data_IF_540609419063
#
_entry.id   IF_540609419063
#
_cell.length_a   1.000
_cell.length_b   1.000
_cell.length_c   1.000
_cell.angle_alpha   90.00
_cell.angle_beta   90.00
_cell.angle_gamma   90.00
#
_symmetry.space_group_name_H-M   'P 1'
#
loop_
_entity.id
_entity.type
_entity.pdbx_description
1 polymer ?
#
# COMPACT_ATOMS: atom_id res chain seq x y z
N UNK A 1 -24.97 -4.13 5.19
CA UNK A 1 -24.28 -3.41 4.97
C UNK A 1 -22.88 -3.53 5.46
N UNK A 2 -21.82 -3.35 4.76
CA UNK A 2 -20.52 -3.65 4.79
C UNK A 2 -19.30 -2.87 4.58
N UNK A 3 -18.43 -2.61 5.57
CA UNK A 3 -17.72 -1.81 5.49
C UNK A 3 -16.37 -2.31 4.82
N UNK A 4 -16.09 -1.60 4.43
CA UNK A 4 -14.57 -1.92 3.34
C UNK A 4 -13.18 -0.29 3.64
N UNK A 5 -11.84 -0.81 3.42
CA UNK A 5 -11.00 -0.33 3.13
C UNK A 5 -10.57 -0.10 1.63
N UNK A 6 -11.62 1.05 0.75
CA UNK A 6 -10.27 0.96 -0.45
C UNK A 6 -9.56 1.83 -0.02
N UNK A 7 -7.87 1.15 -0.78
CA UNK A 7 -6.77 1.95 -0.57
C UNK A 7 -5.81 1.74 -1.92
N UNK A 8 -5.01 2.97 -2.13
CA UNK A 8 -4.03 2.62 -2.94
C UNK A 8 -2.69 2.65 -2.34
N UNK A 9 -1.56 1.97 -2.67
CA UNK A 9 -0.39 1.33 -1.75
C UNK A 9 1.14 2.22 -2.69
N UNK A 10 0.98 2.96 -3.64
CA UNK A 10 1.79 3.39 -4.75
C UNK A 10 2.01 4.78 -4.57
N UNK A 11 1.62 6.03 -3.32
CA UNK A 11 1.70 7.17 -3.04
C UNK A 11 3.13 6.97 -3.53
N UNK A 12 3.96 8.42 -4.15
CA UNK A 12 4.99 8.58 -4.07
C UNK A 12 5.79 7.78 -5.24
N UNK A 13 5.26 6.88 -6.23
CA UNK A 13 5.31 6.47 -7.38
C UNK A 13 5.75 7.26 -8.71
N UNK A 14 4.68 8.09 -9.33
CA UNK A 14 5.06 9.15 -9.93
C UNK A 14 4.03 10.31 -9.70
N UNK A 15 4.02 11.43 -10.08
CA UNK A 15 2.99 12.52 -10.05
C UNK A 15 1.75 12.82 -10.08
N UNK A 16 1.32 11.74 -11.25
CA UNK A 16 0.36 12.02 -11.97
C UNK A 16 -0.73 11.13 -11.01
N UNK A 17 0.22 9.82 -10.27
CA UNK A 17 -0.48 8.78 -9.50
C UNK A 17 -0.85 9.54 -8.53
N UNK A 18 0.18 10.39 -7.56
CA UNK A 18 0.23 11.39 -6.27
C UNK A 18 -0.86 12.52 -6.22
N UNK A 19 -1.25 12.84 -7.53
CA UNK A 19 -2.17 13.50 -7.76
C UNK A 19 -3.73 13.32 -7.45
N UNK A 20 -3.60 12.29 -7.98
CA UNK A 20 -4.71 11.29 -8.26
C UNK A 20 -5.71 10.80 -7.27
N UNK A 21 -4.20 10.56 -6.51
CA UNK A 21 -4.60 10.01 -5.10
C UNK A 21 -5.20 10.85 -4.19
N UNK A 22 -4.38 11.54 -4.05
CA UNK A 22 -5.18 12.84 -3.36
C UNK A 22 -6.20 13.47 -3.57
N UNK A 23 -6.79 13.59 -4.86
CA UNK A 23 -7.64 13.91 -5.40
C UNK A 23 -9.12 12.76 -5.09
N UNK A 24 -8.89 11.44 -5.23
CA UNK A 24 -9.48 10.78 -4.89
C UNK A 24 -10.07 10.70 -3.36
N UNK A 25 -8.72 10.42 -2.66
CA UNK A 25 -8.91 10.50 -0.76
C UNK A 25 -10.32 11.49 -0.45
N UNK A 26 -9.44 13.17 -1.07
CA UNK A 26 -10.14 14.63 -0.70
C UNK A 26 -11.76 14.28 -0.84
N UNK A 27 -12.21 13.49 -2.25
CA UNK A 27 -13.24 13.71 -2.47
C UNK A 27 -13.75 11.91 -1.76
N UNK A 28 -13.50 11.58 -1.16
CA UNK A 28 -14.01 9.97 -0.35
C UNK A 28 -13.88 9.21 -1.10
N UNK A 29 -13.42 8.78 -2.28
CA UNK A 29 -13.49 7.77 -3.10
C UNK A 29 -12.54 6.67 -2.92
N UNK A 30 -11.76 6.52 -1.80
CA UNK A 30 -10.59 6.49 -1.55
C UNK A 30 -10.45 6.40 0.46
N UNK A 31 -10.28 5.54 0.63
CA UNK A 31 -10.42 5.69 2.39
C UNK A 31 -8.82 5.22 3.15
N UNK A 32 -7.86 4.71 2.17
CA UNK A 32 -6.75 4.64 2.23
C UNK A 32 -5.65 4.88 1.31
N UNK A 33 -4.28 5.79 1.96
CA UNK A 33 -3.51 6.10 1.03
C UNK A 33 -1.90 5.05 2.08
N UNK A 34 -0.92 4.65 0.87
CA UNK A 34 -0.09 4.15 1.82
C UNK A 34 1.10 4.79 0.57
N UNK A 35 1.97 5.53 2.13
CA UNK A 35 3.11 6.30 0.96
C UNK A 35 4.51 5.29 0.61
N UNK A 36 5.22 5.71 -0.58
CA UNK A 36 6.26 4.44 -0.83
C UNK A 36 7.38 5.36 -0.42
N UNK A 37 7.63 5.83 0.59
CA UNK A 37 9.01 6.76 1.17
C UNK A 37 10.33 6.05 0.80
N UNK A 38 10.83 4.84 0.57
CA UNK A 38 11.59 5.05 -0.15
C UNK A 38 12.26 5.04 -1.61
N UNK A 39 11.39 6.20 -2.42
CA UNK A 39 11.02 6.50 -3.50
C UNK A 39 11.94 8.28 -3.76
N UNK A 40 12.59 8.68 -4.93
CA UNK A 40 12.90 9.51 -4.99
C UNK A 40 11.78 11.21 -5.18
N UNK A 41 10.40 10.30 -5.55
CA UNK A 41 9.50 11.52 -5.37
C UNK A 41 9.63 11.72 -3.87
N UNK A 42 9.42 11.36 -2.83
CA UNK A 42 9.00 11.03 -1.82
C UNK A 42 9.50 13.08 -0.68
N UNK A 43 10.56 13.15 -0.60
CA UNK A 43 11.30 14.19 -0.80
C UNK A 43 10.35 15.48 -1.37
N UNK A 44 9.57 15.79 -2.19
CA UNK A 44 8.80 16.57 -3.15
C UNK A 44 7.26 16.31 -2.37
N UNK A 45 6.70 15.08 -2.30
CA UNK A 45 5.31 15.02 -2.27
C UNK A 45 5.04 14.72 -0.56
N UNK A 46 5.67 14.55 0.13
CA UNK A 46 5.42 14.35 1.99
C UNK A 46 4.63 15.53 2.06
N UNK A 47 4.61 17.04 1.56
CA UNK A 47 4.13 18.30 1.94
C UNK A 47 2.73 17.85 1.07
N UNK A 48 2.47 17.68 -0.02
CA UNK A 48 1.07 17.97 -0.40
C UNK A 48 0.09 16.73 0.47
N UNK A 49 1.06 15.80 0.49
CA UNK A 49 0.53 14.47 1.50
C UNK A 49 -0.34 15.03 2.80
N UNK A 50 0.63 15.59 3.41
CA UNK A 50 0.43 16.28 4.71
C UNK A 50 -0.68 17.27 4.60
N UNK A 51 -0.57 18.06 3.47
CA UNK A 51 -2.26 18.82 3.34
C UNK A 51 -3.34 18.38 3.17
N UNK A 52 -2.94 17.05 2.52
CA UNK A 52 -4.33 15.65 2.01
C UNK A 52 -5.28 15.48 3.57
N UNK A 53 -3.80 15.23 4.29
CA UNK A 53 -4.09 14.66 5.67
C UNK A 53 -4.95 15.42 6.32
N UNK A 54 -4.66 16.93 6.39
CA UNK A 54 -4.85 17.65 7.46
C UNK A 54 -6.45 18.03 7.05
N UNK A 55 -6.71 18.48 5.80
CA UNK A 55 -7.96 18.26 5.13
C UNK A 55 -8.90 17.27 5.19
N UNK A 56 -8.93 16.04 5.02
CA UNK A 56 -9.36 15.18 5.30
C UNK A 56 -9.96 13.95 6.47
N UNK A 57 -9.03 14.70 7.41
CA UNK A 57 -8.89 14.21 9.09
C UNK A 57 -8.56 12.66 9.12
N UNK A 58 -9.84 12.55 10.06
CA UNK A 58 -10.23 11.11 10.54
C UNK A 58 -11.14 10.09 9.05
N UNK A 59 -11.04 10.71 8.08
CA UNK A 59 -12.10 10.25 7.28
C UNK A 59 -11.73 9.22 6.17
N UNK A 60 -10.27 8.73 6.78
CA UNK A 60 -8.93 8.28 5.49
C UNK A 60 -8.05 7.71 6.39
N UNK A 61 -7.60 6.84 6.02
CA UNK A 61 -6.54 6.38 6.59
C UNK A 61 -4.93 6.31 5.91
N UNK A 62 -3.90 6.84 6.62
CA UNK A 62 -3.02 7.34 6.20
C UNK A 62 -1.16 6.35 6.63
N UNK A 63 -1.09 5.64 5.70
CA UNK A 63 0.17 4.60 6.02
C UNK A 63 1.22 4.52 5.01
N UNK A 64 2.46 3.62 5.52
CA UNK A 64 3.05 3.79 4.94
C UNK A 64 3.78 2.21 4.01
N UNK A 65 4.10 2.17 3.04
CA UNK A 65 4.32 0.69 2.14
C UNK A 65 5.50 0.66 2.14
N UNK A 66 6.05 -0.19 2.84
CA UNK A 66 7.53 -0.56 2.59
C UNK A 66 8.17 -1.63 1.49
N UNK A 67 9.14 -1.18 0.58
CA UNK A 67 9.33 -1.36 -0.31
C UNK A 67 11.10 -1.88 -0.02
N UNK A 68 10.73 -3.13 -0.25
CA UNK A 68 12.83 -3.99 -0.14
C UNK A 68 12.94 -4.33 -1.50
N UNK A 69 12.55 -4.31 -2.46
CA UNK A 69 12.92 -4.71 -3.48
C UNK A 69 11.95 -3.82 -4.83
N UNK A 70 12.85 -3.58 -6.01
CA UNK A 70 12.17 -2.31 -7.26
C UNK A 70 13.39 -1.70 -7.64
N UNK A 71 13.75 -1.24 -9.05
CA UNK A 71 14.31 -0.04 -9.80
C UNK A 71 13.50 0.89 -9.10
N UNK A 72 12.64 1.07 -8.73
CA UNK A 72 12.11 2.57 -8.21
C UNK A 72 12.62 3.25 -6.75
N UNK A 73 12.78 2.24 -6.11
CA UNK A 73 12.61 2.48 -4.70
C UNK A 73 14.60 2.29 -4.80
N UNK A 74 14.81 3.13 -3.47
CA UNK A 74 16.07 3.23 -2.88
C UNK A 74 16.54 2.90 -1.71
N UNK A 75 17.52 2.13 -1.20
CA UNK A 75 17.46 1.75 0.45
C UNK A 75 17.27 3.15 1.06
N UNK A 76 16.65 2.86 2.22
CA UNK A 76 16.55 4.53 3.18
C UNK A 76 17.89 4.40 4.40
N UNK A 77 18.11 3.09 4.41
CA UNK A 77 19.08 2.79 5.84
C UNK A 77 20.68 3.37 4.73
N UNK A 78 21.37 3.70 5.94
CA UNK A 78 22.92 3.90 5.46
C UNK A 78 23.61 2.69 5.20
N UNK A 79 23.33 1.73 5.94
CA UNK A 79 24.17 0.37 6.25
C UNK A 79 23.88 -0.28 4.47
N UNK A 80 22.37 -0.54 4.31
CA UNK A 80 21.98 -1.03 3.13
C UNK A 80 22.37 -0.52 1.96
N UNK A 81 22.72 0.99 2.02
CA UNK A 81 22.97 2.28 0.38
C UNK A 81 24.63 1.51 0.98
N UNK A 82 25.57 1.62 1.49
CA UNK A 82 26.91 1.00 1.80
C UNK A 82 26.81 -0.32 0.97
N UNK A 83 26.11 -1.58 1.74
CA UNK A 83 26.08 -2.95 0.96
C UNK A 83 25.79 -2.84 -0.62
N UNK A 84 24.62 -2.07 -1.24
CA UNK A 84 24.20 -2.43 -2.49
C UNK A 84 24.29 -1.54 -3.35
N UNK A 85 24.88 -0.19 -2.53
CA UNK A 85 25.47 0.47 -3.81
C UNK A 85 24.30 1.38 -4.30
N UNK A 86 23.05 1.72 -3.21
CA UNK A 86 22.17 2.47 -3.29
C UNK A 86 21.13 2.13 -4.43
N UNK A 87 20.84 0.27 -4.79
CA UNK A 87 19.95 -0.18 -5.18
C UNK A 87 19.32 -0.97 -4.17
N UNK A 88 18.35 -1.22 -4.37
CA UNK A 88 17.68 -2.85 -3.89
C UNK A 88 17.91 -4.14 -4.84
N UNK A 89 17.32 -5.09 -3.78
CA UNK A 89 17.16 -6.40 -4.45
C UNK A 89 16.22 -6.66 -5.27
N UNK A 90 16.27 -7.56 -6.07
CA UNK A 90 15.21 -7.77 -6.78
C UNK A 90 13.92 -8.64 -5.70
N UNK A 91 12.70 -8.33 -6.56
CA UNK A 91 11.95 -9.48 -5.82
C UNK A 91 12.12 -10.60 -5.72
N UNK A 92 12.21 -11.49 -6.72
CA UNK A 92 12.71 -12.70 -6.85
C UNK A 92 14.19 -13.28 -6.25
N UNK A 93 15.24 -11.83 -5.77
CA UNK A 93 16.12 -12.71 -4.99
C UNK A 93 15.80 -12.58 -3.70
N UNK A 94 14.73 -11.56 -3.44
CA UNK A 94 13.94 -11.95 -1.87
C UNK A 94 13.89 -13.04 -1.89
N UNK A 95 12.73 -13.69 -2.19
CA UNK A 95 11.96 -14.98 -2.55
C UNK A 95 12.84 -15.77 -2.50
N UNK A 96 14.41 -16.01 -3.58
CA UNK A 96 14.88 -16.92 -3.21
C UNK A 96 15.67 -17.25 -1.85
N UNK A 97 16.31 -16.20 -1.37
CA UNK A 97 16.89 -16.22 -0.59
C UNK A 97 15.90 -16.32 1.37
N UNK A 98 14.52 -15.75 0.86
CA UNK A 98 13.86 -16.30 2.37
C UNK A 98 13.70 -17.78 1.93
N UNK A 99 13.83 -18.65 0.75
CA UNK A 99 13.44 -19.81 0.56
C UNK A 99 14.66 -20.36 1.35
N UNK A 100 15.59 -20.19 1.12
CA UNK A 100 16.95 -20.89 1.67
C UNK A 100 17.30 -19.92 2.97
N UNK A 101 16.74 -19.46 3.76
CA UNK A 101 16.92 -18.95 4.83
C UNK A 101 17.59 -18.09 4.86
N UNK A 102 18.76 -17.64 3.94
CA UNK A 102 19.66 -16.34 3.60
C UNK A 102 19.46 -14.88 3.55
N UNK A 103 17.73 -14.78 4.12
CA UNK A 103 17.99 -13.19 4.29
C UNK A 103 18.78 -12.57 5.37
N UNK A 104 19.62 -11.15 4.88
CA UNK A 104 20.25 -10.38 5.30
C UNK A 104 19.57 -9.79 6.76
N UNK A 105 18.87 -10.31 7.89
CA UNK A 105 17.22 -9.80 8.79
C UNK A 105 18.20 -8.81 9.66
N UNK A 106 19.32 -8.50 9.80
CA UNK A 106 19.51 -7.24 10.42
C UNK A 106 19.37 -6.07 9.69
N UNK A 107 20.21 -6.44 8.33
CA UNK A 107 19.86 -5.12 7.68
C UNK A 107 18.71 -4.73 7.18
N UNK A 108 17.74 -5.83 6.59
CA UNK A 108 16.19 -5.43 6.29
C UNK A 108 15.63 -4.80 7.21
N UNK A 109 15.83 -5.48 8.83
CA UNK A 109 15.14 -4.61 10.02
C UNK A 109 15.89 -3.54 10.00
N UNK A 110 17.07 -2.86 10.51
CA UNK A 110 17.20 -1.72 9.73
C UNK A 110 16.46 -0.93 8.61
N UNK A 111 16.50 -1.28 7.85
CA UNK A 111 16.00 -0.77 6.51
C UNK A 111 14.73 -0.62 6.71
N UNK A 112 13.49 -1.47 7.40
CA UNK A 112 12.12 -1.51 7.79
C UNK A 112 11.77 0.23 9.02
N UNK A 113 13.06 -0.29 9.73
CA UNK A 113 12.97 0.76 10.91
C UNK A 113 13.22 2.30 9.87
N UNK A 114 14.24 2.34 9.27
CA UNK A 114 14.60 3.84 8.10
C UNK A 114 13.00 4.04 7.64
N UNK A 115 12.74 3.47 7.26
CA UNK A 115 11.43 3.75 6.02
C UNK A 115 10.05 4.06 6.88
N UNK A 116 10.19 3.50 8.13
CA UNK A 116 8.94 3.44 9.32
C UNK A 116 9.12 5.08 9.99
N UNK A 117 10.97 5.30 10.17
CA UNK A 117 11.19 6.74 10.91
C UNK A 117 10.84 7.93 9.81
N UNK A 118 11.55 7.35 8.70
CA UNK A 118 11.46 8.57 7.56
C UNK A 118 10.08 9.04 7.28
N UNK A 119 8.94 8.01 7.07
CA UNK A 119 7.55 8.65 7.56
C UNK A 119 7.03 9.32 8.33
N UNK A 120 7.18 8.74 9.41
CA UNK A 120 6.58 9.56 11.03
C UNK A 120 7.42 10.70 11.22
N UNK A 121 8.71 11.08 10.87
CA UNK A 121 9.65 12.27 11.14
C UNK A 121 9.04 13.00 9.81
N UNK A 122 8.78 12.80 8.62
CA UNK A 122 8.37 13.74 7.82
C UNK A 122 6.87 13.91 7.39
N UNK A 123 5.62 13.34 7.81
CA UNK A 123 4.84 13.44 8.41
C UNK A 123 4.42 13.63 9.72
N UNK A 124 5.02 14.10 10.61
CA UNK A 124 4.89 14.26 11.97
C UNK A 124 3.38 13.52 12.23
N UNK A 125 3.78 12.52 12.07
CA UNK A 125 2.30 11.53 12.89
C UNK A 125 2.92 10.27 11.98
N UNK A 126 2.48 9.37 13.54
CA UNK A 126 2.82 7.74 12.98
C UNK A 126 1.75 7.16 11.92
N UNK A 127 2.44 6.34 11.15
CA UNK A 127 1.04 5.55 10.32
C UNK A 127 -0.12 4.59 10.60
N UNK A 128 -1.20 4.86 10.01
CA UNK A 128 -2.50 4.52 10.30
C UNK A 128 -2.42 2.72 10.06
N UNK A 129 -1.51 2.73 9.13
CA UNK A 129 -1.26 0.83 8.73
C UNK A 129 0.48 0.93 8.15
N UNK A 130 0.83 0.05 8.28
CA UNK A 130 1.69 -0.40 7.26
C UNK A 130 1.49 -1.35 6.14
N UNK A 131 1.58 -1.17 4.91
CA UNK A 131 1.63 -2.32 3.70
C UNK A 131 3.14 -2.96 3.30
N UNK A 132 3.19 -3.98 2.87
CA UNK A 132 4.43 -4.62 1.94
C UNK A 132 4.26 -4.17 1.12
N UNK A 133 5.50 -4.34 0.07
CA UNK A 133 5.29 -3.82 -1.50
C UNK A 133 5.21 -5.54 -2.11
N UNK A 134 5.06 -5.91 -3.19
CA UNK A 134 5.22 -7.01 -4.23
C UNK A 134 4.43 -8.41 -3.27
N UNK A 135 3.58 -7.73 -2.38
CA UNK A 135 3.53 -9.44 -1.90
C UNK A 135 4.44 -9.95 -1.11
N UNK A 136 5.65 -9.30 -0.82
CA UNK A 136 6.51 -9.87 0.27
C UNK A 136 6.45 -10.08 1.35
N UNK A 137 5.68 -9.89 2.18
CA UNK A 137 4.94 -9.91 3.27
C UNK A 137 4.37 -11.19 3.61
N UNK A 138 3.91 -11.85 2.65
CA UNK A 138 3.41 -13.65 2.65
C UNK A 138 4.76 -14.34 3.27
N UNK A 139 6.11 -14.13 2.87
CA UNK A 139 7.30 -15.01 3.48
C UNK A 139 7.38 -14.56 4.98
N UNK A 140 7.14 -15.71 6.03
CA UNK A 140 7.15 -15.71 7.26
C UNK A 140 8.38 -14.88 7.79
N UNK A 141 9.43 -15.27 7.18
CA UNK A 141 10.80 -15.04 7.56
C UNK A 141 10.65 -12.89 7.42
N UNK A 142 10.77 -12.54 6.30
CA UNK A 142 10.06 -10.96 6.24
C UNK A 142 9.44 -10.73 6.94
N UNK A 143 7.83 -11.36 7.22
CA UNK A 143 7.02 -11.01 8.09
C UNK A 143 7.69 -10.46 9.03
N UNK A 144 7.93 -11.55 9.95
CA UNK A 144 8.79 -11.63 11.34
C UNK A 144 9.61 -10.15 11.56
N UNK A 145 10.74 -10.22 10.20
CA UNK A 145 11.17 -8.73 10.41
C UNK A 145 10.57 -7.40 10.02
N UNK A 146 9.26 -7.51 9.46
CA UNK A 146 8.78 -6.36 9.48
C UNK A 146 8.05 -6.17 11.05
N UNK A 147 7.34 -7.16 11.03
CA UNK A 147 6.23 -6.55 12.66
C UNK A 147 7.66 -6.34 13.93
N UNK A 148 8.92 -7.28 13.93
CA UNK A 148 9.94 -6.58 14.77
C UNK A 148 10.07 -5.35 14.61
N UNK A 149 10.45 -4.52 13.42
CA UNK A 149 10.50 -3.09 12.91
C UNK A 149 9.50 -2.26 13.62
N UNK A 150 8.52 -2.82 13.07
CA UNK A 150 6.98 -2.20 13.89
C UNK A 150 6.76 -1.94 15.31
N UNK A 151 6.62 -3.46 15.87
CA UNK A 151 7.25 -3.32 17.25
C UNK A 151 8.39 -2.72 18.21
N UNK A 152 9.65 -2.18 17.46
CA UNK A 152 10.47 -0.94 17.59
C UNK A 152 10.14 0.10 17.80
N UNK A 153 9.66 0.42 16.59
CA UNK A 153 8.98 1.88 16.39
C UNK A 153 8.55 2.45 17.46
N UNK A 154 7.76 2.12 18.41
CA UNK A 154 7.22 2.29 19.71
C UNK A 154 6.01 3.39 19.98
N UNK A 155 5.06 2.78 18.85
CA UNK A 155 4.03 4.22 18.51
C UNK A 155 2.97 3.78 19.44
N UNK A 156 2.56 4.63 19.87
CA UNK A 156 1.19 5.01 20.93
C UNK A 156 -0.09 4.05 20.67
N UNK A 157 -0.45 4.50 19.18
CA UNK A 157 -1.01 3.25 18.96
C UNK A 157 -0.65 2.04 17.81
N UNK A 158 -0.44 0.89 17.86
CA UNK A 158 0.24 -0.02 16.47
C UNK A 158 -0.70 0.07 15.24
N UNK A 159 0.30 0.17 14.01
CA UNK A 159 -0.49 0.50 13.00
C UNK A 159 -1.54 -1.07 12.97
N UNK A 160 -2.28 -0.93 11.65
CA UNK A 160 -2.80 -2.01 11.38
C UNK A 160 -1.96 -2.72 10.12
N UNK A 161 -1.65 -3.68 10.23
CA UNK A 161 -0.72 -4.22 8.75
C UNK A 161 -1.52 -4.90 8.17
N UNK A 162 -1.66 -4.93 6.87
CA UNK A 162 -2.02 -5.11 5.83
C UNK A 162 -1.79 -6.29 4.94
N UNK A 163 -2.72 -7.37 5.42
CA UNK A 163 -2.40 -8.99 4.67
C UNK A 163 -1.87 -8.77 3.48
N UNK A 164 -0.97 -9.81 3.03
CA UNK A 164 -0.24 -9.47 1.58
C UNK A 164 -1.13 -10.81 1.10
N UNK A 165 -1.95 -11.56 1.50
CA UNK A 165 -2.93 -12.78 0.81
C UNK A 165 -4.75 -12.92 1.62
N UNK A 166 -5.10 -13.25 0.54
CA UNK A 166 -6.50 -13.09 0.69
C UNK A 166 -7.05 -14.17 2.15
N UNK A 167 -8.18 -14.41 2.63
CA UNK A 167 -8.20 -15.22 3.82
C UNK A 167 -7.91 -16.43 3.64
N UNK A 168 -7.27 -17.33 4.35
CA UNK A 168 -7.08 -18.67 3.75
C UNK A 168 -5.77 -19.12 5.39
N UNK A 169 -5.12 -20.42 5.45
CA UNK A 169 -4.18 -21.02 6.40
C UNK A 169 -3.02 -20.19 6.26
N UNK A 170 -2.62 -19.78 5.29
CA UNK A 170 -1.33 -18.84 5.50
C UNK A 170 -1.82 -17.27 5.84
N UNK A 171 -3.07 -16.57 5.75
CA UNK A 171 -3.32 -15.12 6.65
C UNK A 171 -3.56 -15.50 8.11
N UNK A 172 -3.96 -16.82 8.42
CA UNK A 172 -3.94 -16.78 9.95
C UNK A 172 -2.75 -17.55 10.06
N UNK A 173 -2.06 -18.16 9.90
CA UNK A 173 -0.73 -18.12 10.29
C UNK A 173 0.02 -16.80 10.59
N UNK A 174 -0.04 -15.62 9.26
CA UNK A 174 0.87 -14.53 9.11
C UNK A 174 -0.04 -13.40 10.65
N UNK A 175 -1.18 -13.39 11.03
CA UNK A 175 -2.25 -12.52 11.80
C UNK A 175 -1.66 -13.44 13.48
N UNK A 176 -1.67 -14.76 13.07
CA UNK A 176 -1.18 -15.12 14.78
C UNK A 176 0.59 -15.12 15.05
N UNK A 177 1.38 -14.88 13.83
CA UNK A 177 2.65 -14.01 14.50
C UNK A 177 2.47 -12.65 14.68
N UNK A 178 2.06 -11.91 14.24
CA UNK A 178 1.39 -10.27 13.85
C UNK A 178 1.07 -10.38 15.17
N UNK A 179 0.16 -11.11 15.82
CA UNK A 179 -0.12 -10.89 17.29
C UNK A 179 0.82 -10.89 18.09
N UNK A 180 1.68 -11.80 18.13
CA UNK A 180 2.74 -12.39 19.03
C UNK A 180 3.57 -10.81 19.04
N UNK A 181 3.16 -9.90 18.56
CA UNK A 181 3.97 -8.87 18.59
C UNK A 181 3.11 -7.33 18.93
N UNK A 182 2.01 -7.81 19.10
CA UNK A 182 0.89 -7.07 19.39
C UNK A 182 0.09 -5.93 18.86
N UNK A 183 0.51 -6.84 17.05
CA UNK A 183 -0.11 -6.56 15.69
C UNK A 183 -1.30 -7.18 15.90
N UNK A 184 -2.21 -6.11 14.82
CA UNK A 184 -3.26 -6.73 13.92
C UNK A 184 -3.37 -6.39 12.74
N UNK A 185 -3.93 -7.37 12.37
CA UNK A 185 -3.49 -7.62 10.36
C UNK A 185 -5.21 -7.28 10.28
N UNK A 186 -4.99 -6.10 8.73
CA UNK A 186 -6.15 -5.91 8.07
C UNK A 186 -6.28 -7.00 6.92
N UNK A 187 -7.68 -7.47 6.98
CA UNK A 187 -7.48 -8.47 6.32
C UNK A 187 -7.84 -8.39 4.52
N UNK A 188 -7.17 -8.56 3.66
CA UNK A 188 -7.37 -8.37 2.07
C UNK A 188 -8.44 -8.82 1.61
N UNK A 189 -9.01 -8.10 0.73
CA UNK A 189 -10.16 -9.07 -0.73
C UNK A 189 -8.82 -9.50 -1.67
N UNK A 190 -10.07 -9.57 -2.52
CA UNK A 190 -9.13 -9.20 -3.45
C UNK A 190 -9.19 -7.28 -4.70
N UNK A 191 -8.31 -7.36 -5.18
CA UNK A 191 -8.06 -5.58 -5.41
C UNK A 191 -8.90 -5.38 -7.29
N UNK A 192 -9.63 -4.14 -7.23
CA UNK A 192 -10.30 -3.90 -8.10
C UNK A 192 -9.82 -4.46 -9.31
N UNK A 193 -10.98 -5.00 -9.79
CA UNK A 193 -10.61 -5.56 -11.43
C UNK A 193 -9.82 -4.79 -12.21
N UNK A 194 -8.89 -5.30 -12.68
CA UNK A 194 -7.52 -4.79 -13.72
C UNK A 194 -8.11 -4.75 -15.91
N UNK A 195 -8.81 -4.06 -15.67
CA UNK A 195 -9.47 -3.69 -17.02
C UNK A 195 -8.81 -2.38 -17.37
N UNK A 196 -8.86 -2.09 -18.63
CA UNK A 196 -8.85 -0.68 -19.21
C UNK A 196 -10.00 0.10 -19.89
N UNK A 197 -10.54 -0.84 -20.20
CA UNK A 197 -12.34 -0.40 -20.59
C UNK A 197 -13.39 -0.21 -19.53
N UNK A 198 -13.98 1.47 -18.76
CA UNK A 198 -14.51 2.07 -17.93
C UNK A 198 -16.09 1.17 -18.02
N UNK A 199 -16.67 1.05 -18.71
CA UNK A 199 -17.94 0.30 -18.75
C UNK A 199 -17.56 -1.23 -17.85
N UNK A 200 -16.48 -1.76 -18.58
CA UNK A 200 -16.17 -2.81 -18.46
C UNK A 200 -16.27 -3.16 -16.89
N UNK A 201 -14.91 -1.77 -16.18
CA UNK A 201 -15.19 -1.94 -14.57
C UNK A 201 -16.37 -1.43 -14.17
N UNK A 202 -17.06 -0.58 -14.45
CA UNK A 202 -18.37 -0.76 -13.75
C UNK A 202 -19.42 -2.19 -13.60
N UNK A 203 -19.32 -2.51 -14.51
CA UNK A 203 -20.05 -4.15 -14.64
C UNK A 203 -19.46 -5.11 -13.65
N UNK A 204 -18.24 -4.97 -13.68
CA UNK A 204 -17.29 -5.65 -12.69
C UNK A 204 -17.76 -5.51 -11.35
N UNK A 205 -17.22 -4.35 -11.25
CA UNK A 205 -17.37 -3.37 -9.84
C UNK A 205 -19.12 -4.12 -9.08
N UNK A 206 -20.37 -4.20 -9.73
CA UNK A 206 -21.24 -4.87 -8.90
C UNK A 206 -21.15 -6.20 -8.79
N UNK A 207 -20.53 -7.41 -9.39
CA UNK A 207 -20.03 -8.32 -8.88
C UNK A 207 -19.14 -8.21 -7.59
N UNK A 208 -17.93 -7.02 -7.79
CA UNK A 208 -16.79 -7.39 -7.22
C UNK A 208 -16.67 -7.06 -6.11
N UNK A 209 -18.09 -6.56 -5.23
CA UNK A 209 -18.55 -6.16 -3.95
C UNK A 209 -19.23 -7.14 -2.82
N UNK A 210 -19.94 -8.02 -3.84
CA UNK A 210 -21.11 -9.06 -3.28
C UNK A 210 -20.07 -9.78 -2.58
N UNK A 211 -19.13 -10.58 -2.76
CA UNK A 211 -18.32 -11.89 -1.85
C UNK A 211 -16.98 -11.24 -0.92
N UNK A 212 -17.42 -9.64 -1.12
CA UNK A 212 -15.99 -9.10 -0.02
C UNK A 212 -16.31 -9.43 1.33
N UNK A 213 -15.51 -9.69 2.41
CA UNK A 213 -15.98 -9.51 4.18
C UNK A 213 -15.65 -8.12 4.48
N UNK A 214 -16.68 -7.98 5.32
CA UNK A 214 -17.16 -6.60 6.23
C UNK A 214 -15.35 -6.39 6.78
N UNK A 215 -14.84 -5.37 7.12
CA UNK A 215 -13.70 -4.69 7.72
C UNK A 215 -12.10 -5.21 6.93
N UNK A 216 -12.76 -5.37 5.20
CA UNK A 216 -11.26 -5.91 4.26
C UNK A 216 -10.79 -4.83 3.43
N UNK A 217 -9.31 -4.74 3.16
CA UNK A 217 -8.47 -4.24 2.50
C UNK A 217 -8.61 -4.43 1.04
N UNK A 218 -9.47 -3.52 0.57
CA UNK A 218 -9.42 -3.45 -1.13
C UNK A 218 -8.17 -3.11 -1.84
N UNK A 219 -7.45 -3.34 -2.57
CA UNK A 219 -6.60 -2.89 -3.58
C UNK A 219 -6.87 -2.12 -4.69
N UNK A 220 -6.39 -0.78 -4.72
CA UNK A 220 -6.67 -0.26 -5.84
C UNK A 220 -5.37 0.40 -6.72
N UNK A 221 -4.98 1.10 -8.25
CA UNK A 221 -4.28 1.11 -8.42
C UNK A 221 -4.17 2.57 -9.48
N UNK A 222 -4.98 3.09 -9.04
CA UNK A 222 -5.25 4.40 -9.77
C UNK A 222 -4.52 5.40 -9.81
N UNK A 223 -4.91 6.21 -11.57
CA UNK A 223 -3.21 7.08 -11.29
C UNK A 223 -3.93 7.51 -12.59
N UNK A 224 -3.34 9.12 -13.17
CA UNK A 224 -3.23 9.88 -14.09
C UNK A 224 -1.96 9.26 -15.02
N UNK A 225 -2.06 9.34 -16.24
CA UNK A 225 -0.52 9.31 -16.91
C UNK A 225 0.46 10.55 -17.07
N UNK A 226 1.42 9.85 -16.64
CA UNK A 226 2.30 11.72 -16.77
C UNK A 226 3.96 10.45 -17.84
N UNK A 227 4.66 11.66 -17.64
CA UNK A 227 5.83 11.15 -18.44
C UNK A 227 7.02 10.12 -17.83
N UNK A 228 6.87 9.96 -16.23
CA UNK A 228 7.58 9.42 -15.43
C UNK A 228 7.02 8.25 -15.86
N UNK A 229 5.73 7.78 -15.40
CA UNK A 229 4.70 6.68 -15.37
C UNK A 229 4.46 5.96 -16.70
N UNK A 230 4.41 6.59 -17.90
CA UNK A 230 4.59 6.03 -19.45
C UNK A 230 6.11 5.74 -19.46
N UNK A 231 7.18 6.15 -19.03
CA UNK A 231 8.67 5.73 -19.19
C UNK A 231 8.70 4.79 -18.66
N UNK A 232 7.86 4.25 -17.12
CA UNK A 232 8.41 3.12 -16.17
C UNK A 232 7.32 2.28 -16.11
N UNK A 233 6.02 2.58 -16.74
CA UNK A 233 5.48 1.16 -16.48
C UNK A 233 4.68 0.88 -17.79
N UNK A 234 4.73 -0.34 -17.98
CA UNK A 234 3.79 -0.98 -19.16
C UNK A 234 3.23 0.12 -19.56
N UNK A 235 2.36 -0.14 -20.82
CA UNK A 235 1.39 0.86 -21.50
C UNK A 235 -0.20 0.06 -20.79
N UNK A 236 -0.42 -0.67 -21.04
CA UNK A 236 -1.22 -1.89 -20.54
C UNK A 236 -1.81 -1.95 -19.14
N UNK A 237 -0.60 -1.52 -18.42
CA UNK A 237 -0.84 -0.73 -16.28
C UNK A 237 -1.10 0.59 -16.56
N UNK A 238 -0.70 1.66 -17.69
CA UNK A 238 -0.70 2.76 -17.61
C UNK A 238 -2.31 3.03 -17.87
N UNK A 239 -2.67 1.84 -18.47
CA UNK A 239 -4.45 2.54 -19.09
C UNK A 239 -5.07 1.91 -17.72
N UNK A 240 -5.03 0.60 -17.42
CA UNK A 240 -5.90 0.11 -16.13
C UNK A 240 -5.88 1.33 -15.17
N UNK A 241 -4.73 2.18 -14.83
CA UNK A 241 -4.23 3.09 -13.66
C UNK A 241 -5.61 3.99 -14.03
N UNK A 242 -5.27 4.63 -15.14
CA UNK A 242 -6.20 5.62 -15.62
C UNK A 242 -7.77 5.48 -15.33
N UNK A 243 -8.18 4.01 -15.81
CA UNK A 243 -9.19 3.29 -16.13
C UNK A 243 -10.39 3.43 -14.70
N UNK A 244 -9.02 3.24 -13.85
CA UNK A 244 -9.59 3.05 -12.10
C UNK A 244 -9.46 4.11 -11.85
N UNK A 245 -8.54 4.86 -11.97
CA UNK A 245 -9.41 6.60 -11.86
C UNK A 245 -9.84 7.31 -12.09
N UNK A 246 -10.87 7.15 -13.53
CA UNK A 246 -11.81 7.41 -13.97
C UNK A 246 -13.19 7.19 -13.47
N UNK A 247 -13.18 5.77 -13.58
CA UNK A 247 -14.49 4.90 -13.18
C UNK A 247 -14.48 5.31 -11.29
N UNK A 248 -13.55 5.41 -10.01
CA UNK A 248 -13.75 5.98 -8.90
C UNK A 248 -13.81 7.04 -8.97
N UNK A 249 -14.08 8.01 -9.83
CA UNK A 249 -13.74 9.55 -9.68
C UNK A 249 -15.57 9.83 -10.41
N UNK A 250 -15.92 9.27 -10.97
CA UNK A 250 -17.27 8.65 -11.60
C UNK A 250 -18.74 8.77 -10.19
N UNK A 251 -19.51 9.59 -10.37
CA UNK A 251 -21.15 9.85 -9.73
C UNK A 251 -21.28 8.28 -9.78
N UNK A 252 -21.08 7.38 -10.69
CA UNK A 252 -21.27 6.14 -10.87
C UNK A 252 -21.28 5.30 -9.60
N UNK A 253 -19.69 5.58 -9.79
CA UNK A 253 -19.25 4.73 -8.57
C UNK A 253 -20.02 4.81 -7.30
N UNK A 254 -20.27 6.00 -7.12
CA UNK A 254 -21.33 5.77 -5.67
C UNK A 254 -22.17 5.28 -5.30
N UNK A 255 -23.07 5.63 -6.80
CA UNK A 255 -24.40 4.68 -6.70
C UNK A 255 -24.02 2.98 -6.97
N UNK A 256 -23.03 2.97 -7.10
CA UNK A 256 -22.27 1.29 -7.27
C UNK A 256 -22.42 1.06 -5.73
N UNK A 257 -21.85 1.85 -5.17
CA UNK A 257 -21.51 1.55 -3.56
C UNK A 257 -23.07 1.36 -2.82
N UNK A 258 -23.75 2.55 -3.14
CA UNK A 258 -25.23 2.42 -2.13
C UNK A 258 -25.94 0.96 -2.90
N UNK A 259 -25.59 1.01 -4.00
CA UNK A 259 -26.72 -0.46 -4.59
C UNK A 259 -26.14 -1.60 -3.86
N UNK A 260 -25.13 -2.03 -3.37
CA UNK A 260 -24.15 -3.00 -3.19
C UNK A 260 -24.33 -2.80 -1.40
N UNK A 261 -24.89 -2.11 -0.99
CA UNK A 261 -24.79 -1.54 0.55
C UNK A 261 -23.38 -1.56 1.38
N UNK A 262 -22.51 -0.92 0.47
CA UNK A 262 -20.96 -0.80 1.01
C UNK A 262 -20.62 0.75 1.52
N UNK A 263 -19.71 0.80 2.38
CA UNK A 263 -19.66 1.88 3.23
C UNK A 263 -18.08 1.66 3.25
N UNK A 264 -17.28 2.76 2.67
CA UNK A 264 -15.69 3.24 2.83
C UNK A 264 -15.52 3.77 4.36
N UNK A 265 -14.47 3.34 4.77
CA UNK A 265 -14.21 3.27 6.29
C UNK A 265 -13.50 4.67 6.37
#
# INVERSE_FOLDING_TARGET
MKRITLGALDYGLAFGVDRALRELVENGRLSALGALVATELWPREFRPLQETVEKVGKKAMFGVTLAFSGDRVAPVSTRMQEIYGGRMLSSGQIHRRAFLRLLPDELLLEEAQAQLARYSVLMKRQPDFVAVREGLLSRTSLARIVFKAIAHADYETPPLVVSPVNPGLTALRLARIAKSFGLEMLPKADPLPATSDAEELHRLLLNHFDGMSDRSFVAAIPGRPDERLNRDEPRKKVAIRECQYEVLASVRFFHTLEKKDVFLN
#
